data_IF_956711791984
#
_entry.id   IF_956711791984
#
_cell.length_a   1.000
_cell.length_b   1.000
_cell.length_c   1.000
_cell.angle_alpha   90.00
_cell.angle_beta   90.00
_cell.angle_gamma   90.00
#
_symmetry.space_group_name_H-M   'P 1'
#
loop_
_entity.id
_entity.type
_entity.pdbx_description
1 polymer ?
#
# COMPACT_ATOMS: atom_id res chain seq x y z
N UNK A 1 -5.06 -3.36 -4.21
CA UNK A 1 -3.60 -4.07 -4.04
C UNK A 1 -4.46 -5.63 -3.88
N UNK A 2 -5.31 -5.88 -2.81
CA UNK A 2 -5.77 -6.79 -2.78
C UNK A 2 -6.48 -7.87 -3.61
N UNK A 3 -7.21 -7.00 -4.57
CA UNK A 3 -8.27 -7.51 -5.71
C UNK A 3 -6.83 -7.97 -6.75
N UNK A 4 -5.91 -7.23 -6.56
CA UNK A 4 -5.18 -7.94 -8.35
C UNK A 4 -4.08 -9.09 -7.81
N UNK A 5 -4.05 -9.50 -6.50
CA UNK A 5 -3.39 -10.47 -5.71
C UNK A 5 -4.33 -11.38 -5.51
N UNK A 6 -4.13 -12.92 -6.58
CA UNK A 6 -4.66 -14.35 -6.94
C UNK A 6 -4.49 -14.93 -5.46
N UNK A 7 -3.77 -14.59 -4.50
CA UNK A 7 -4.00 -15.71 -3.56
C UNK A 7 -4.66 -15.04 -2.52
N UNK A 8 -5.64 -14.40 -2.70
CA UNK A 8 -7.12 -13.99 -1.87
C UNK A 8 -8.08 -14.44 -2.37
N UNK A 9 -9.11 -14.77 -1.39
CA UNK A 9 -10.12 -15.67 -1.54
C UNK A 9 -11.45 -14.80 -0.62
N UNK A 10 -12.65 -14.48 -1.79
CA UNK A 10 -13.50 -14.31 -1.23
C UNK A 10 -14.35 -15.05 -0.45
N UNK A 11 -14.83 -14.42 0.29
CA UNK A 11 -16.32 -15.55 1.31
C UNK A 11 -17.25 -14.17 1.08
N UNK A 12 -18.40 -15.32 0.32
CA UNK A 12 -20.05 -14.04 0.35
C UNK A 12 -20.64 -15.06 1.26
N UNK A 13 -21.39 -14.28 1.79
CA UNK A 13 -22.23 -14.97 2.70
C UNK A 13 -23.66 -15.53 1.96
N UNK A 14 -24.53 -16.02 2.66
CA UNK A 14 -25.81 -16.76 1.76
C UNK A 14 -27.00 -15.83 0.91
N UNK A 15 -27.15 -15.02 1.55
CA UNK A 15 -27.97 -13.78 1.05
C UNK A 15 -27.10 -13.05 0.09
N UNK A 16 -26.15 -13.17 -0.58
CA UNK A 16 -25.16 -12.12 -1.55
C UNK A 16 -25.14 -10.88 -0.73
N UNK A 17 -25.35 -10.14 0.26
CA UNK A 17 -25.77 -8.73 0.54
C UNK A 17 -23.88 -8.47 0.76
N UNK A 18 -23.18 -9.26 1.55
CA UNK A 18 -21.92 -8.64 1.87
C UNK A 18 -20.96 -10.18 1.55
N UNK A 19 -19.41 -9.58 1.79
CA UNK A 19 -18.23 -10.38 1.03
C UNK A 19 -16.93 -10.04 2.41
N UNK A 20 -16.50 -11.08 2.48
CA UNK A 20 -14.83 -11.04 3.17
C UNK A 20 -13.90 -11.32 2.05
N UNK A 21 -12.69 -10.39 1.72
CA UNK A 21 -11.96 -10.56 1.07
C UNK A 21 -10.73 -10.93 2.18
N UNK A 22 -9.86 -12.19 1.93
CA UNK A 22 -9.31 -12.84 3.03
C UNK A 22 -8.00 -13.54 2.69
N UNK A 23 -6.80 -13.70 3.37
CA UNK A 23 -5.87 -14.87 3.02
C UNK A 23 -5.60 -15.61 4.13
N UNK A 24 -4.97 -16.74 3.99
CA UNK A 24 -4.97 -17.91 5.14
C UNK A 24 -3.71 -17.66 5.13
N UNK A 25 -2.75 -17.51 6.44
CA UNK A 25 -1.50 -17.39 6.61
C UNK A 25 -1.16 -18.13 7.89
N UNK A 26 -0.62 -19.45 8.38
CA UNK A 26 -0.48 -19.62 10.16
C UNK A 26 -1.68 -20.49 10.24
N UNK A 27 -2.92 -20.84 9.30
CA UNK A 27 -4.27 -21.01 10.14
C UNK A 27 -4.57 -19.56 10.83
N UNK A 28 -4.71 -18.55 10.32
CA UNK A 28 -5.51 -17.62 10.51
C UNK A 28 -5.59 -17.09 9.36
N UNK A 29 -7.77 -16.93 8.98
CA UNK A 29 -7.48 -15.87 7.96
C UNK A 29 -7.25 -14.51 8.18
N UNK A 30 -6.63 -13.86 7.63
CA UNK A 30 -6.29 -12.44 7.30
C UNK A 30 -7.63 -11.64 6.48
N UNK A 31 -8.51 -10.98 7.24
CA UNK A 31 -9.05 -10.62 6.38
C UNK A 31 -8.35 -8.47 5.69
N UNK A 32 -8.61 -8.45 4.57
CA UNK A 32 -8.17 -7.31 3.78
C UNK A 32 -8.89 -6.28 3.77
N UNK A 33 -8.64 -5.22 4.67
CA UNK A 33 -9.95 -4.11 5.10
C UNK A 33 -11.16 -4.71 5.53
N UNK A 34 -12.21 -3.76 5.67
CA UNK A 34 -13.95 -4.06 6.52
C UNK A 34 -14.44 -5.21 5.33
N UNK A 35 -15.17 -5.78 6.24
CA UNK A 35 -16.73 -6.33 5.13
C UNK A 35 -17.11 -5.37 3.98
N UNK A 36 -17.07 -6.13 2.93
CA UNK A 36 -17.75 -5.65 1.56
C UNK A 36 -19.40 -5.72 1.69
N UNK A 37 -19.88 -4.71 2.80
CA UNK A 37 -21.31 -4.50 3.01
C UNK A 37 -21.11 -3.60 3.87
N UNK A 38 -22.77 -2.98 4.11
CA UNK A 38 -23.01 -1.97 4.67
C UNK A 38 -23.25 -2.14 6.18
N UNK A 39 -22.06 -1.60 7.34
CA UNK A 39 -21.37 -1.49 8.28
C UNK A 39 -22.77 -2.67 9.50
N UNK A 40 -24.43 -1.99 9.20
CA UNK A 40 -24.96 -2.92 10.19
C UNK A 40 -25.14 -4.08 10.04
N UNK A 41 -24.72 -4.80 9.07
CA UNK A 41 -24.38 -5.73 8.27
C UNK A 41 -23.27 -6.91 8.80
N UNK A 42 -22.51 -6.18 9.47
CA UNK A 42 -21.23 -6.95 10.38
C UNK A 42 -21.27 -8.16 10.96
N UNK A 43 -22.62 -8.03 12.50
CA UNK A 43 -22.92 -8.96 12.96
C UNK A 43 -23.18 -10.36 12.15
N UNK A 44 -23.59 -10.37 10.92
CA UNK A 44 -24.03 -11.24 10.38
C UNK A 44 -23.96 -12.10 9.45
N UNK A 45 -22.69 -11.06 8.83
CA UNK A 45 -21.61 -11.72 7.87
C UNK A 45 -20.36 -12.53 8.74
N UNK A 46 -19.85 -11.96 10.15
CA UNK A 46 -18.94 -12.22 10.46
C UNK A 46 -19.21 -13.60 11.81
N UNK A 47 -20.41 -13.79 11.84
CA UNK A 47 -20.91 -15.23 12.44
C UNK A 47 -21.21 -16.23 11.29
N UNK A 48 -21.41 -15.49 10.10
CA UNK A 48 -21.67 -16.63 9.06
C UNK A 48 -19.92 -17.38 8.84
N UNK A 49 -19.32 -16.09 8.83
CA UNK A 49 -17.62 -16.77 8.38
C UNK A 49 -16.89 -17.58 9.33
N UNK A 50 -17.57 -16.77 11.16
CA UNK A 50 -17.42 -17.70 11.81
C UNK A 50 -17.51 -19.24 11.81
N UNK A 51 -18.67 -19.44 11.23
CA UNK A 51 -19.05 -20.86 11.07
C UNK A 51 -18.31 -21.61 10.30
N UNK A 52 -17.88 -20.92 9.05
CA UNK A 52 -17.23 -21.08 7.61
C UNK A 52 -15.85 -21.48 8.28
N UNK A 53 -15.01 -21.10 8.60
CA UNK A 53 -13.74 -21.29 9.14
C UNK A 53 -13.42 -21.64 10.36
N UNK A 54 -14.46 -21.96 11.42
CA UNK A 54 -14.57 -23.30 12.35
C UNK A 54 -14.24 -24.60 11.82
N UNK A 55 -14.31 -24.52 10.61
CA UNK A 55 -14.50 -25.84 9.81
C UNK A 55 -13.35 -26.47 9.43
N UNK A 56 -12.10 -25.44 9.55
CA UNK A 56 -10.93 -25.44 8.88
C UNK A 56 -9.69 -25.07 10.21
N UNK A 57 -10.53 -24.77 11.52
CA UNK A 57 -9.71 -24.52 12.57
C UNK A 57 -8.74 -23.01 12.41
N UNK A 58 -9.40 -22.66 11.49
CA UNK A 58 -9.16 -21.06 11.33
C UNK A 58 -8.96 -19.79 12.34
N UNK A 59 -7.90 -19.28 13.17
CA UNK A 59 -8.33 -17.99 13.73
C UNK A 59 -8.57 -16.86 12.36
N UNK A 60 -9.07 -15.85 13.54
CA UNK A 60 -9.13 -14.60 12.27
C UNK A 60 -8.57 -13.46 12.77
N UNK A 61 -7.70 -12.51 11.63
CA UNK A 61 -7.70 -11.42 12.38
C UNK A 61 -7.62 -9.65 10.96
N UNK A 62 -8.00 -8.95 11.24
CA UNK A 62 -8.19 -7.90 10.02
C UNK A 62 -7.00 -6.98 9.67
N UNK A 63 -6.61 -6.61 8.86
CA UNK A 63 -5.45 -5.95 8.19
C UNK A 63 -5.62 -4.70 7.21
N UNK A 64 -6.02 -3.48 7.72
CA UNK A 64 -6.21 -2.29 6.86
C UNK A 64 -7.93 -1.87 7.33
N UNK A 65 -8.02 -2.32 8.80
CA UNK A 65 -10.04 -2.07 8.78
C UNK A 65 -9.81 -0.62 9.49
N UNK A 66 -10.73 -0.14 8.54
CA UNK A 66 -11.00 1.28 9.21
C UNK A 66 -11.82 1.80 9.96
N UNK A 67 -11.64 3.22 10.70
CA UNK A 67 -12.10 3.68 11.59
C UNK A 67 -13.93 2.68 12.03
N UNK A 68 -14.69 2.54 10.93
CA UNK A 68 -15.79 2.04 11.11
C UNK A 68 -15.79 0.66 11.32
N UNK A 69 -15.09 -0.17 10.76
CA UNK A 69 -14.62 -1.01 11.35
C UNK A 69 -13.89 -1.56 13.21
N UNK A 70 -13.13 -0.81 12.98
CA UNK A 70 -12.19 -0.36 14.55
C UNK A 70 -13.48 0.35 15.51
N UNK A 71 -14.34 1.01 15.22
CA UNK A 71 -15.67 1.33 16.15
C UNK A 71 -16.66 0.06 16.53
N UNK A 72 -16.90 -1.05 15.64
CA UNK A 72 -17.81 -1.32 15.81
C UNK A 72 -16.69 -2.45 16.77
N UNK A 73 -15.44 -2.96 16.41
CA UNK A 73 -14.69 -4.06 17.25
C UNK A 73 -14.46 -3.49 18.82
N UNK A 74 -14.51 -2.21 18.68
CA UNK A 74 -14.27 -1.85 19.90
C UNK A 74 -15.84 -1.70 21.12
N UNK A 75 -16.71 -2.13 20.26
CA UNK A 75 -18.37 -2.28 20.83
C UNK A 75 -18.10 -3.85 21.09
N UNK A 76 -18.11 -4.75 20.54
CA UNK A 76 -17.70 -6.14 20.69
C UNK A 76 -16.50 -6.66 21.46
N UNK A 77 -15.49 -5.71 22.05
CA UNK A 77 -14.53 -5.56 22.75
C UNK A 77 -13.24 -6.39 22.37
N UNK A 78 -13.17 -6.05 21.21
CA UNK A 78 -12.39 -7.22 20.07
C UNK A 78 -10.21 -6.01 20.41
N UNK A 79 -9.25 -6.41 19.90
CA UNK A 79 -8.19 -5.86 20.24
C UNK A 79 -8.22 -4.57 18.96
N UNK A 80 -8.24 -3.59 18.74
CA UNK A 80 -7.64 -2.45 17.98
C UNK A 80 -6.10 -2.18 18.06
N UNK A 81 -5.59 -2.02 17.09
CA UNK A 81 -4.64 -1.37 17.12
C UNK A 81 -4.46 -0.37 15.94
N UNK A 82 -4.39 0.92 15.88
CA UNK A 82 -3.91 1.72 14.90
C UNK A 82 -2.51 1.90 14.66
N UNK A 83 -2.19 1.33 12.87
CA UNK A 83 -1.20 0.73 12.83
C UNK A 83 -0.65 2.04 11.38
N UNK A 84 -1.42 2.61 10.72
CA UNK A 84 -0.97 3.23 9.68
C UNK A 84 -2.11 4.74 9.56
N UNK A 85 -2.21 5.24 8.20
CA UNK A 85 -2.60 5.42 7.64
C UNK A 85 -2.84 5.43 6.22
N UNK A 86 -3.88 5.31 5.34
CA UNK A 86 -4.57 5.56 3.83
C UNK A 86 -3.87 7.29 3.99
N UNK A 87 -2.92 7.80 3.05
CA UNK A 87 -2.86 9.42 2.29
C UNK A 87 -3.25 9.65 1.50
N UNK A 88 -4.16 10.95 0.88
CA UNK A 88 -5.38 10.94 -0.21
C UNK A 88 -4.31 11.97 -0.35
N UNK A 89 -4.47 12.12 -2.17
CA UNK A 89 -4.10 13.48 -2.30
C UNK A 89 -5.85 13.81 -3.10
N UNK A 90 -6.04 14.99 -2.80
CA UNK A 90 -7.15 16.42 -3.79
C UNK A 90 -7.00 16.78 -4.79
N UNK A 91 -6.99 15.80 -5.92
CA UNK A 91 -6.53 16.44 -7.28
C UNK A 91 -7.64 17.77 -7.28
N UNK A 92 -8.67 18.25 -6.88
CA UNK A 92 -9.32 19.43 -7.37
C UNK A 92 -8.82 20.42 -6.42
N UNK A 93 -8.20 20.51 -5.49
CA UNK A 93 -7.83 21.27 -4.44
C UNK A 93 -6.36 21.22 -4.23
N UNK A 94 -5.57 20.18 -4.40
CA UNK A 94 -4.32 19.95 -4.57
C UNK A 94 -3.15 21.57 -4.60
N UNK A 95 -2.44 21.75 -3.33
CA UNK A 95 -1.73 23.03 -3.67
C UNK A 95 -0.45 22.96 -4.05
N UNK A 96 0.31 21.72 -4.86
CA UNK A 96 0.81 21.57 -5.97
C UNK A 96 0.91 21.26 -7.58
N UNK A 97 -0.82 20.67 -7.98
CA UNK A 97 -1.49 21.10 -8.61
C UNK A 97 -1.68 22.61 -9.40
N UNK A 98 -2.00 23.15 -8.65
CA UNK A 98 -2.20 24.42 -8.45
C UNK A 98 -1.24 25.48 -8.68
N UNK A 99 -0.11 25.11 -8.51
CA UNK A 99 1.74 25.85 -8.18
C UNK A 99 1.69 26.76 -7.39
N UNK A 100 0.20 26.38 -6.15
CA UNK A 100 0.94 26.98 -4.45
C UNK A 100 2.25 26.65 -4.06
N UNK A 101 2.45 25.40 -4.18
CA UNK A 101 3.48 24.81 -3.14
C UNK A 101 4.26 23.94 -4.38
N UNK A 102 5.89 22.84 -3.72
CA UNK A 102 5.68 22.14 -4.45
C UNK A 102 6.75 22.91 -5.92
N UNK A 103 7.08 24.37 -5.58
CA UNK A 103 8.29 24.54 -6.94
C UNK A 103 9.04 23.68 -6.87
N UNK A 104 10.02 22.82 -6.14
CA UNK A 104 11.24 22.19 -7.04
C UNK A 104 10.38 21.05 -7.79
N UNK A 105 9.13 20.57 -7.90
CA UNK A 105 8.81 19.42 -8.26
C UNK A 105 8.45 20.32 -9.73
N UNK A 106 7.33 21.04 -9.72
CA UNK A 106 6.89 22.43 -10.92
C UNK A 106 8.46 22.18 -11.73
N UNK A 107 9.26 23.23 -11.35
CA UNK A 107 10.45 23.25 -12.13
C UNK A 107 11.03 22.17 -12.76
N UNK A 108 10.92 21.03 -12.34
CA UNK A 108 11.70 19.75 -12.51
C UNK A 108 11.07 18.87 -13.71
N UNK A 109 9.40 19.14 -13.70
CA UNK A 109 8.31 18.72 -14.12
C UNK A 109 8.44 19.61 -15.99
N UNK A 110 8.93 20.35 -15.65
CA UNK A 110 8.70 21.85 -16.77
C UNK A 110 10.16 21.64 -17.54
N UNK A 111 11.03 21.06 -17.10
CA UNK A 111 12.35 20.47 -17.41
C UNK A 111 12.26 19.13 -18.17
N UNK A 112 11.75 18.14 -17.67
CA UNK A 112 11.91 16.95 -17.89
C UNK A 112 10.72 17.10 -19.11
N UNK A 113 9.85 18.16 -19.45
CA UNK A 113 8.49 18.14 -20.38
C UNK A 113 9.61 19.19 -21.72
N UNK A 114 10.22 19.75 -21.47
CA UNK A 114 10.78 20.91 -22.30
C UNK A 114 11.87 20.30 -23.32
N UNK A 115 11.15 19.87 -24.80
CA UNK A 115 12.23 19.36 -25.51
C UNK A 115 13.74 19.82 -25.76
N UNK A 116 14.07 21.13 -25.56
CA UNK A 116 15.21 20.91 -25.42
C UNK A 116 16.18 20.75 -24.21
N UNK A 117 15.28 19.96 -23.30
CA UNK A 117 15.50 19.53 -22.14
C UNK A 117 16.08 18.11 -21.73
N UNK A 118 14.33 17.99 -21.51
CA UNK A 118 14.30 16.45 -21.24
C UNK A 118 13.65 15.68 -22.53
N UNK A 119 12.92 16.17 -23.00
CA UNK A 119 12.51 15.67 -24.28
C UNK A 119 11.48 14.39 -24.00
N UNK A 120 10.97 14.32 -22.58
CA UNK A 120 9.97 13.70 -22.02
C UNK A 120 8.72 13.85 -22.47
N UNK A 121 7.69 12.47 -23.03
CA UNK A 121 6.53 12.57 -23.50
C UNK A 121 5.51 11.90 -22.50
N UNK A 122 4.61 12.51 -22.49
CA UNK A 122 3.55 11.27 -21.75
C UNK A 122 2.80 11.33 -22.57
N UNK A 123 2.11 9.69 -22.20
CA UNK A 123 0.98 9.30 -22.61
C UNK A 123 0.03 8.29 -21.89
N UNK A 124 -1.24 8.85 -22.37
CA UNK A 124 -2.29 7.61 -21.26
C UNK A 124 -2.62 6.84 -22.02
N UNK A 125 -3.03 5.41 -21.09
CA UNK A 125 -3.38 4.29 -22.14
C UNK A 125 -4.69 3.83 -20.90
N UNK A 126 -6.09 3.58 -21.68
CA UNK A 126 -6.84 2.84 -21.16
C UNK A 126 -7.52 1.50 -21.46
N UNK A 127 -6.56 0.21 -21.31
CA UNK A 127 -7.27 -0.88 -21.94
C UNK A 127 -8.71 -1.03 -22.19
N UNK A 128 -9.47 -0.79 -21.15
CA UNK A 128 -11.41 -0.72 -21.51
C UNK A 128 -11.54 0.06 -22.95
N UNK A 129 -10.76 0.84 -23.55
CA UNK A 129 -10.88 1.85 -24.67
C UNK A 129 -10.59 0.92 -26.13
N UNK A 130 -9.49 -0.26 -25.53
CA UNK A 130 -9.05 -0.95 -26.26
C UNK A 130 -7.94 -1.43 -26.20
N UNK A 131 -7.12 -2.75 -26.70
CA UNK A 131 -6.01 -3.31 -26.05
C UNK A 131 -4.74 -3.15 -27.25
N UNK A 132 -3.55 -2.79 -26.50
CA UNK A 132 -2.16 -2.36 -27.13
C UNK A 132 -1.64 -3.72 -26.83
N UNK A 133 -1.33 -4.20 -27.29
CA UNK A 133 -0.40 -5.59 -26.60
C UNK A 133 0.97 -5.04 -26.53
N UNK A 134 1.59 -4.11 -27.52
CA UNK A 134 2.71 -3.71 -28.00
C UNK A 134 3.28 -2.58 -26.72
N UNK A 135 2.34 -2.01 -26.50
CA UNK A 135 2.51 -0.95 -25.41
C UNK A 135 2.54 -1.68 -24.07
N UNK A 136 1.42 -2.70 -24.00
CA UNK A 136 1.18 -3.42 -22.48
C UNK A 136 2.60 -4.11 -22.28
N UNK A 137 3.07 -4.44 -22.80
CA UNK A 137 4.98 -5.82 -23.27
C UNK A 137 5.71 -4.82 -22.47
N UNK A 138 5.59 -2.97 -23.02
CA UNK A 138 6.63 -2.56 -22.71
C UNK A 138 6.54 -1.89 -21.47
N UNK A 139 5.39 -1.64 -20.85
CA UNK A 139 4.82 -1.21 -19.56
C UNK A 139 5.30 -1.88 -18.43
N UNK A 140 4.97 -3.41 -18.68
CA UNK A 140 4.82 -4.80 -18.05
C UNK A 140 6.48 -4.64 -17.99
N UNK A 141 7.62 -4.67 -18.98
CA UNK A 141 9.26 -4.32 -18.66
C UNK A 141 9.83 -3.58 -18.23
N UNK A 142 9.26 -2.63 -17.53
CA UNK A 142 9.56 -1.35 -16.76
C UNK A 142 9.50 -1.97 -15.44
N UNK A 143 8.12 -2.77 -15.34
CA UNK A 143 7.49 -3.28 -13.83
C UNK A 143 8.61 -4.32 -13.45
N UNK A 144 8.67 -5.22 -14.29
CA UNK A 144 9.75 -5.78 -13.93
C UNK A 144 11.06 -5.45 -13.48
N UNK A 145 12.00 -5.00 -14.54
CA UNK A 145 12.70 -4.48 -14.44
C UNK A 145 13.15 -3.53 -12.77
N UNK A 146 12.41 -2.98 -12.77
CA UNK A 146 12.45 -2.54 -11.31
C UNK A 146 12.00 -3.12 -10.26
N UNK A 147 11.16 -4.07 -10.03
CA UNK A 147 11.29 -5.32 -9.20
C UNK A 147 12.55 -6.04 -8.96
N UNK A 148 12.93 -6.47 -10.28
CA UNK A 148 14.49 -7.24 -10.36
C UNK A 148 15.29 -6.16 -9.62
N UNK A 149 15.56 -4.79 -9.66
CA UNK A 149 16.47 -3.87 -9.68
C UNK A 149 16.27 -3.99 -7.77
N UNK A 150 15.04 -3.81 -7.57
CA UNK A 150 14.82 -3.56 -5.98
C UNK A 150 14.86 -4.53 -5.29
N UNK A 151 15.03 -6.33 -5.61
CA UNK A 151 14.84 -6.96 -5.23
C UNK A 151 16.52 -7.39 -5.13
N UNK A 152 17.47 -7.07 -6.19
CA UNK A 152 18.72 -7.56 -6.13
C UNK A 152 19.41 -5.90 -4.90
N UNK A 153 18.63 -5.27 -5.15
CA UNK A 153 19.04 -4.07 -3.51
C UNK A 153 19.00 -4.71 -2.68
N UNK A 154 17.95 -5.83 -2.62
CA UNK A 154 17.36 -5.89 -0.46
C UNK A 154 18.26 -6.95 0.03
N UNK A 155 19.55 -6.45 0.72
CA UNK A 155 20.14 -7.11 1.64
C UNK A 155 19.02 -7.14 2.81
N UNK A 156 17.90 -5.95 3.39
CA UNK A 156 17.25 -5.88 4.20
C UNK A 156 15.93 -6.51 4.09
N UNK A 157 15.37 -6.48 4.76
CA UNK A 157 14.04 -7.20 4.54
C UNK A 157 13.13 -6.26 3.96
N UNK A 158 12.35 -6.56 3.13
CA UNK A 158 11.14 -6.01 2.22
C UNK A 158 9.80 -5.90 2.73
N UNK A 159 9.13 -4.77 2.96
CA UNK A 159 7.59 -4.96 3.38
C UNK A 159 6.45 -4.22 2.61
N UNK A 160 5.22 -5.30 2.34
CA UNK A 160 4.54 -4.66 1.73
C UNK A 160 4.66 -4.75 -0.50
N UNK A 161 5.36 -5.74 -0.73
CA UNK A 161 5.48 -5.97 -1.88
C UNK A 161 4.58 -7.01 -2.52
N UNK A 162 3.57 -6.59 -3.14
CA UNK A 162 2.99 -7.39 -3.79
C UNK A 162 3.26 -7.91 -5.40
N UNK A 163 2.81 -8.50 -5.37
CA UNK A 163 3.46 -9.32 -7.15
C UNK A 163 2.32 -9.51 -7.74
N UNK A 164 1.78 -8.68 -8.86
CA UNK A 164 0.30 -9.00 -9.36
C UNK A 164 0.79 -8.52 -11.07
N UNK A 165 0.14 -9.00 -11.65
CA UNK A 165 -0.23 -8.66 -13.30
C UNK A 165 -0.98 -6.90 -12.90
N UNK A 166 -0.36 -6.12 -13.24
CA UNK A 166 -1.22 -4.90 -13.34
C UNK A 166 -2.04 -4.58 -14.40
N UNK A 167 -2.39 -5.46 -15.34
CA UNK A 167 -2.92 -6.02 -16.31
C UNK A 167 -4.16 -6.71 -16.84
N UNK A 168 -4.30 -7.55 -15.03
CA UNK A 168 -5.37 -8.40 -15.42
C UNK A 168 -6.83 -7.75 -15.55
N UNK A 169 -6.86 -6.51 -14.97
CA UNK A 169 -8.74 -5.96 -14.48
C UNK A 169 -8.54 -4.60 -15.89
N UNK A 170 -8.85 -4.86 -16.78
CA UNK A 170 -8.55 -3.71 -18.00
C UNK A 170 -9.37 -2.65 -17.74
N UNK A 171 -10.49 -3.10 -17.01
CA UNK A 171 -11.76 -1.82 -16.91
C UNK A 171 -11.84 -1.50 -15.93
N UNK A 172 -11.12 -1.61 -14.57
CA UNK A 172 -10.49 -0.72 -13.62
C UNK A 172 -9.17 -0.01 -13.79
N UNK A 173 -8.37 -0.05 -14.79
CA UNK A 173 -7.06 0.54 -15.01
C UNK A 173 -7.03 1.31 -15.92
N UNK A 174 -6.10 2.30 -15.43
CA UNK A 174 -5.98 3.06 -16.74
C UNK A 174 -4.28 4.04 -16.23
N UNK A 175 -3.26 3.55 -16.91
CA UNK A 175 -1.59 4.29 -16.88
C UNK A 175 -1.08 5.52 -17.51
N UNK A 176 -0.51 5.70 -17.00
CA UNK A 176 -0.22 6.78 -17.22
C UNK A 176 1.69 6.38 -17.47
N UNK A 177 2.03 6.67 -18.82
CA UNK A 177 3.79 6.61 -18.80
C UNK A 177 4.38 7.50 -19.91
N UNK A 178 5.83 7.56 -19.68
CA UNK A 178 6.43 8.49 -20.06
C UNK A 178 7.30 7.85 -21.13
N UNK A 179 7.82 8.46 -22.21
CA UNK A 179 8.77 8.09 -22.95
C UNK A 179 9.92 9.35 -23.00
N UNK A 180 11.27 9.03 -23.16
CA UNK A 180 12.55 9.48 -23.58
C UNK A 180 12.49 10.13 -25.22
N UNK A 181 13.03 10.56 -25.26
CA UNK A 181 13.38 11.26 -27.08
C UNK A 181 13.20 10.22 -27.99
N UNK A 182 14.56 9.19 -27.37
CA UNK A 182 14.70 7.89 -28.23
C UNK A 182 13.39 7.31 -28.21
N UNK A 183 11.97 7.44 -27.64
CA UNK A 183 11.06 7.21 -28.21
C UNK A 183 10.33 6.03 -26.85
N UNK A 184 11.07 5.60 -26.03
CA UNK A 184 11.10 4.18 -25.23
C UNK A 184 10.96 4.42 -24.23
N UNK A 185 10.01 3.84 -23.47
CA UNK A 185 9.17 3.89 -22.16
C UNK A 185 10.15 3.89 -21.32
N UNK A 186 9.65 4.78 -20.47
CA UNK A 186 10.83 5.11 -19.20
C UNK A 186 9.87 5.15 -17.85
N UNK A 187 8.72 5.22 -17.65
CA UNK A 187 8.29 5.41 -16.59
C UNK A 187 6.80 4.75 -16.60
N UNK A 188 5.93 4.66 -15.79
CA UNK A 188 4.65 3.99 -15.27
C UNK A 188 4.00 4.21 -13.78
N UNK A 189 2.77 5.10 -14.05
CA UNK A 189 2.19 5.07 -12.99
C UNK A 189 0.35 4.23 -13.29
N UNK A 190 0.21 3.36 -12.32
CA UNK A 190 -1.26 2.61 -12.66
C UNK A 190 -2.08 3.03 -11.80
N UNK A 191 -2.86 4.13 -12.41
CA UNK A 191 -4.45 4.13 -11.32
C UNK A 191 -5.38 3.29 -11.50
N UNK A 192 -5.86 2.67 -10.28
CA UNK A 192 -6.82 1.94 -10.52
C UNK A 192 -8.11 2.48 -9.36
N UNK A 193 -9.07 1.73 -10.22
CA UNK A 193 -10.82 2.92 -9.86
C UNK A 193 -10.46 2.33 -8.25
N UNK A 194 -11.34 2.53 -7.59
CA UNK A 194 -11.86 2.64 -6.49
C UNK A 194 -12.82 2.54 -5.90
N UNK A 195 -13.73 2.05 -4.77
CA UNK A 195 -14.79 2.55 -4.58
C UNK A 195 -15.05 3.70 -4.00
N UNK A 196 -13.92 4.08 -2.86
CA UNK A 196 -14.37 5.18 -2.15
C UNK A 196 -13.84 6.95 -3.27
N UNK A 197 -15.06 7.37 -3.07
CA UNK A 197 -15.40 8.22 -3.64
C UNK A 197 -15.33 8.59 -4.86
N UNK A 198 -15.45 7.54 -5.69
CA UNK A 198 -15.24 6.92 -7.03
C UNK A 198 -13.90 7.41 -7.69
N UNK A 199 -12.94 7.82 -6.34
CA UNK A 199 -11.68 7.72 -7.13
C UNK A 199 -10.56 6.81 -7.43
N UNK A 200 -9.48 7.04 -7.65
CA UNK A 200 -8.43 6.05 -7.49
C UNK A 200 -7.46 5.87 -6.32
N UNK A 201 -6.42 4.68 -6.27
CA UNK A 201 -5.25 4.09 -6.02
C UNK A 201 -4.14 4.26 -7.26
N UNK A 202 -3.22 4.73 -6.82
CA UNK A 202 -1.83 4.89 -7.70
C UNK A 202 -0.90 4.13 -7.33
N UNK A 203 -0.80 2.71 -8.05
CA UNK A 203 0.24 1.89 -7.86
C UNK A 203 0.51 0.66 -8.85
N UNK A 204 2.00 0.27 -9.22
CA UNK A 204 3.05 1.15 -8.86
C UNK A 204 3.20 2.67 -9.57
N UNK A 205 3.96 3.40 -9.29
CA UNK A 205 4.43 4.33 -9.55
C UNK A 205 5.87 4.78 -9.38
N UNK A 206 6.27 4.21 -10.94
CA UNK A 206 7.73 3.95 -10.89
C UNK A 206 8.44 4.42 -12.39
N UNK A 207 9.87 4.82 -12.17
CA UNK A 207 10.60 5.07 -13.23
C UNK A 207 11.70 3.87 -13.45
N UNK A 208 12.20 3.46 -14.91
CA UNK A 208 12.65 2.74 -15.01
C UNK A 208 13.81 2.88 -15.04
N UNK A 209 14.65 1.70 -14.39
CA UNK A 209 16.44 2.15 -14.44
C UNK A 209 16.92 2.52 -15.48
N UNK A 210 17.67 3.85 -15.37
CA UNK A 210 18.09 4.74 -15.96
C UNK A 210 17.50 5.80 -16.17
N UNK A 211 16.11 6.06 -16.05
CA UNK A 211 15.58 7.51 -16.57
C UNK A 211 15.96 8.47 -15.71
N UNK A 212 15.71 9.51 -16.00
CA UNK A 212 15.70 10.79 -15.72
C UNK A 212 15.30 10.84 -14.26
N UNK A 213 16.23 11.74 -13.42
CA UNK A 213 15.43 11.77 -12.07
C UNK A 213 14.59 12.84 -12.15
N UNK A 214 13.11 12.14 -10.97
CA UNK A 214 11.68 12.96 -11.30
C UNK A 214 11.00 12.50 -12.54
N UNK A 215 11.18 11.50 -13.25
CA UNK A 215 9.92 10.62 -14.01
C UNK A 215 8.92 10.20 -12.67
N UNK A 216 8.59 9.66 -11.46
CA UNK A 216 8.04 8.99 -10.75
C UNK A 216 7.37 10.47 -10.43
N UNK A 217 8.08 11.76 -10.20
CA UNK A 217 7.18 13.10 -9.22
C UNK A 217 6.52 13.47 -10.43
N UNK A 218 7.00 13.15 -11.94
CA UNK A 218 5.94 13.71 -13.17
C UNK A 218 4.65 13.08 -13.16
N UNK A 219 5.17 11.44 -12.92
CA UNK A 219 3.82 10.56 -13.29
C UNK A 219 2.84 10.65 -12.12
N UNK A 220 3.26 11.13 -10.86
CA UNK A 220 2.45 11.74 -9.74
C UNK A 220 1.80 12.77 -10.66
N UNK A 221 2.17 13.84 -10.65
CA UNK A 221 1.73 15.01 -11.10
C UNK A 221 0.57 14.94 -12.21
N UNK A 222 1.08 13.96 -13.36
CA UNK A 222 0.30 13.88 -14.01
C UNK A 222 -1.16 12.88 -14.01
N UNK A 223 -0.99 11.97 -12.61
CA UNK A 223 -2.21 11.10 -12.17
C UNK A 223 -3.17 12.86 -11.59
N UNK A 224 -2.45 13.87 -10.82
CA UNK A 224 -3.15 14.22 -10.52
C UNK A 224 -3.88 15.22 -11.48
N UNK A 225 -3.23 15.59 -12.33
CA UNK A 225 -3.47 16.46 -13.49
C UNK A 225 -4.57 15.85 -14.35
N UNK A 226 -4.80 14.67 -14.47
CA UNK A 226 -5.85 13.61 -15.11
C UNK A 226 -6.75 13.37 -14.54
N UNK A 227 -6.69 13.46 -12.97
CA UNK A 227 -7.94 13.06 -12.70
C UNK A 227 -8.88 14.42 -11.86
N UNK A 228 -7.90 15.77 -12.23
CA UNK A 228 -8.06 16.74 -11.82
C UNK A 228 -9.62 17.14 -13.26
N UNK A 229 -8.38 16.91 -14.18
CA UNK A 229 -9.55 16.82 -15.67
C UNK A 229 -10.94 16.09 -15.73
N UNK A 230 -11.00 15.01 -15.12
CA UNK A 230 -12.29 14.15 -14.62
C UNK A 230 -13.09 14.38 -13.71
N UNK A 231 -12.52 15.68 -13.13
CA UNK A 231 -13.64 16.16 -11.62
C UNK A 231 -13.52 15.11 -10.65
N UNK A 232 -12.43 14.19 -10.34
CA UNK A 232 -12.38 13.27 -9.38
C UNK A 232 -11.31 13.90 -7.90
N UNK A 233 -11.94 13.72 -7.00
CA UNK A 233 -11.44 14.40 -5.97
C UNK A 233 -10.65 13.64 -5.04
N UNK A 234 -10.10 12.09 -5.19
CA UNK A 234 -10.05 11.34 -4.69
C UNK A 234 -8.85 10.50 -5.67
N UNK A 235 -7.47 10.51 -4.76
CA UNK A 235 -6.48 9.54 -5.34
C UNK A 235 -5.54 9.31 -3.98
N UNK A 236 -5.95 8.00 -3.58
CA UNK A 236 -5.32 7.42 -2.87
C UNK A 236 -3.71 7.13 -3.14
N UNK A 237 -2.57 7.15 -2.13
CA UNK A 237 -1.00 6.93 -2.53
C UNK A 237 -0.95 5.47 -1.70
N UNK A 238 -1.95 5.05 -0.95
CA UNK A 238 -1.92 3.99 -0.06
C UNK A 238 -1.27 4.42 0.96
N UNK A 239 -0.78 3.23 1.83
CA UNK A 239 -0.81 2.62 3.35
C UNK A 239 1.00 3.85 3.26
N UNK A 240 0.77 4.33 4.41
CA UNK A 240 1.72 5.00 4.69
C UNK A 240 1.55 4.37 6.49
N UNK A 241 2.47 3.70 6.96
CA UNK A 241 2.46 2.92 8.61
C UNK A 241 3.45 4.52 9.37
N UNK A 242 2.50 3.91 10.57
CA UNK A 242 2.76 4.84 11.44
C UNK A 242 4.63 4.33 12.26
N UNK A 243 4.88 5.22 12.77
CA UNK A 243 6.28 5.17 13.73
C UNK A 243 6.22 4.46 14.83
N UNK A 244 5.23 5.06 15.37
CA UNK A 244 4.75 3.78 16.60
C UNK A 244 3.37 4.00 16.48
N UNK A 245 2.56 3.05 16.73
CA UNK A 245 1.60 2.60 17.39
C UNK A 245 0.78 3.71 17.78
N UNK A 246 -1.08 4.22 17.24
CA UNK A 246 -1.44 5.16 17.31
C UNK A 246 -2.50 4.52 18.07
N UNK A 247 -4.04 4.74 18.04
CA UNK A 247 -4.91 4.19 19.30
C UNK A 247 -4.47 2.97 19.53
N UNK A 248 -4.95 1.99 20.72
CA UNK A 248 -4.46 0.75 20.69
C UNK A 248 -6.12 0.58 21.93
N UNK A 249 -6.77 -0.60 21.49
CA UNK A 249 -7.83 -0.83 22.47
C UNK A 249 -7.72 -2.21 22.75
N UNK A 250 -8.50 -2.96 24.08
CA UNK A 250 -8.61 -4.01 23.97
C UNK A 250 -7.28 -5.18 24.50
N UNK A 251 -6.43 -4.06 24.91
CA UNK A 251 -5.05 -4.66 25.48
C UNK A 251 -4.83 -4.80 26.96
N UNK A 252 -4.65 -5.30 27.88
CA UNK A 252 -4.20 -5.28 29.43
C UNK A 252 -2.76 -4.07 29.22
N UNK A 253 -2.78 -2.97 30.75
CA UNK A 253 -1.47 -1.99 30.24
C UNK A 253 0.11 -2.51 29.75
N UNK A 254 0.34 -3.84 30.85
CA UNK A 254 1.64 -4.36 30.50
C UNK A 254 2.10 -4.79 28.81
N UNK A 255 0.91 -5.84 28.05
CA UNK A 255 0.70 -6.13 27.32
C UNK A 255 0.60 -5.28 25.97
N UNK A 256 0.03 -4.01 26.18
CA UNK A 256 0.07 -2.91 25.28
C UNK A 256 1.68 -2.37 25.47
N UNK A 257 2.39 -2.04 26.72
CA UNK A 257 3.51 -2.15 25.77
C UNK A 257 4.70 -1.70 25.73
N UNK A 258 4.31 -3.62 25.94
CA UNK A 258 4.91 -4.69 25.17
C UNK A 258 5.12 -4.50 23.40
N UNK A 259 3.95 -4.57 23.17
CA UNK A 259 3.16 -4.53 21.67
C UNK A 259 3.51 -3.28 21.29
N UNK A 260 3.53 -1.72 21.89
CA UNK A 260 4.15 -0.98 20.81
C UNK A 260 5.56 -0.83 20.96
N UNK A 261 6.51 -1.56 21.92
CA UNK A 261 7.99 -1.72 22.20
C UNK A 261 8.52 -2.19 20.90
N UNK A 262 7.95 -3.43 20.71
CA UNK A 262 7.92 -4.68 19.67
C UNK A 262 8.00 -3.87 18.37
N UNK A 263 6.51 -3.15 18.13
CA UNK A 263 5.92 -2.03 16.96
C UNK A 263 7.14 -1.82 16.49
N UNK A 264 7.74 -0.67 17.59
CA UNK A 264 9.02 0.30 17.04
C UNK A 264 9.67 -0.21 16.93
N UNK A 265 10.09 -1.30 17.55
CA UNK A 265 11.73 -1.79 17.06
C UNK A 265 11.98 -2.33 15.89
N UNK A 266 10.37 -3.31 15.47
CA UNK A 266 10.26 -3.58 14.04
C UNK A 266 10.31 -2.90 13.02
N UNK A 267 9.48 -1.43 13.47
CA UNK A 267 9.02 -0.53 12.39
C UNK A 267 11.03 0.18 11.74
N UNK A 268 11.16 0.47 12.97
CA UNK A 268 12.90 1.13 12.60
C UNK A 268 13.96 0.38 11.90
N UNK A 269 13.49 -0.92 11.97
CA UNK A 269 14.26 -1.74 11.06
C UNK A 269 13.99 -2.17 9.36
N UNK A 270 12.76 -1.99 9.22
CA UNK A 270 11.92 -1.77 7.61
C UNK A 270 12.43 -0.57 6.83
N UNK A 271 12.69 -0.41 5.58
CA UNK A 271 12.95 0.34 4.64
C UNK A 271 11.61 0.99 4.15
N UNK A 272 10.72 1.39 5.52
CA UNK A 272 9.59 2.05 4.70
C UNK A 272 9.34 3.63 5.30
N UNK A 273 10.35 3.89 6.18
CA UNK A 273 10.08 5.29 6.54
C UNK A 273 10.09 6.71 5.66
N UNK A 274 10.68 6.04 3.81
CA UNK A 274 11.04 6.84 3.05
C UNK A 274 9.75 7.20 2.68
N UNK A 275 8.54 6.71 2.88
CA UNK A 275 7.44 6.47 1.86
C UNK A 275 6.78 7.91 2.60
N UNK A 276 7.03 8.18 3.67
CA UNK A 276 5.61 9.39 4.67
C UNK A 276 6.83 10.73 3.28
N UNK A 277 8.16 11.12 3.85
CA UNK A 277 8.80 12.07 3.41
C UNK A 277 8.70 12.19 1.74
N UNK A 278 8.29 11.02 1.06
CA UNK A 278 7.99 10.86 -0.61
C UNK A 278 6.41 11.47 -0.90
N UNK A 279 5.28 11.17 0.05
CA UNK A 279 4.24 11.52 -0.45
C UNK A 279 4.11 12.80 0.60
N UNK A 280 4.38 13.48 0.90
CA UNK A 280 4.59 14.88 1.86
C UNK A 280 4.44 15.50 0.66
N UNK A 281 6.17 15.76 -0.08
CA UNK A 281 6.09 16.64 -1.26
C UNK A 281 4.46 16.84 -1.63
N UNK A 282 3.57 16.09 -2.70
CA UNK A 282 3.09 15.83 -3.10
C UNK A 282 1.60 16.69 -2.45
N UNK A 283 2.04 17.06 -1.07
CA UNK A 283 0.97 17.59 -0.09
C UNK A 283 -0.35 17.24 0.02
N UNK A 284 -0.29 15.90 0.79
CA UNK A 284 -2.03 15.23 0.84
C UNK A 284 -2.87 16.02 1.39
N UNK A 285 -4.18 15.71 1.39
CA UNK A 285 -5.23 16.41 2.10
C UNK A 285 -5.46 15.40 3.49
N UNK A 286 -4.76 16.16 5.02
CA UNK A 286 -5.36 15.54 5.96
C UNK A 286 -6.81 15.30 6.33
N UNK A 287 -8.06 15.86 5.44
CA UNK A 287 -8.77 15.79 5.61
C UNK A 287 -9.68 14.16 4.79
N UNK A 288 -9.03 14.03 4.02
CA UNK A 288 -9.25 12.47 2.99
C UNK A 288 -8.55 11.60 3.80
N UNK A 289 -7.33 11.63 4.83
CA UNK A 289 -6.61 10.63 5.36
C UNK A 289 -7.16 10.07 6.02
N UNK A 290 -7.38 8.28 6.00
CA UNK A 290 -7.93 7.64 6.28
C UNK A 290 -7.29 6.68 7.39
N UNK A 291 -7.68 6.49 9.03
CA UNK A 291 -6.70 5.45 9.82
C UNK A 291 -7.11 4.40 9.52
N UNK A 292 -6.24 3.29 9.90
CA UNK A 292 -5.93 2.08 9.27
C UNK A 292 -5.56 1.22 10.67
N UNK A 293 -5.94 -0.11 10.87
CA UNK A 293 -6.05 -0.60 11.56
C UNK A 293 -5.95 -2.46 11.65
N UNK A 294 -4.91 -2.68 12.75
CA UNK A 294 -5.03 -4.30 12.94
C UNK A 294 -6.43 -4.51 13.76
N UNK A 295 -7.39 -5.77 13.65
CA UNK A 295 -8.35 -6.00 14.29
C UNK A 295 -8.08 -7.44 14.48
N UNK A 296 -8.13 -8.14 15.94
CA UNK A 296 -8.74 -9.11 16.61
C UNK A 296 -8.96 -9.34 17.31
N UNK A 297 -11.06 -10.15 16.31
CA UNK A 297 -11.89 -10.42 17.53
C UNK A 297 -11.37 -11.51 18.40
N UNK A 298 -10.49 -11.87 19.26
CA UNK A 298 -9.88 -13.07 19.95
C UNK A 298 -9.73 -12.54 21.14
N UNK A 299 -9.48 -11.63 21.13
CA UNK A 299 -8.84 -10.48 22.07
C UNK A 299 -7.35 -10.66 21.99
N UNK A 300 -6.34 -10.57 23.22
CA UNK A 300 -5.16 -10.44 22.89
C UNK A 300 -4.48 -11.17 21.53
N UNK A 301 -3.63 -10.61 20.52
CA UNK A 301 -3.11 -11.54 19.30
C UNK A 301 -2.14 -12.62 20.20
N UNK A 302 -2.36 -13.51 19.92
CA UNK A 302 -1.17 -14.45 19.88
C UNK A 302 0.19 -14.81 18.80
N UNK A 303 1.20 -15.35 19.46
CA UNK A 303 2.19 -15.74 18.27
C UNK A 303 1.88 -15.93 17.09
N UNK A 304 0.57 -16.52 16.83
CA UNK A 304 0.27 -17.31 15.34
C UNK A 304 -0.12 -15.79 14.42
N UNK A 305 -0.86 -15.05 15.43
CA UNK A 305 -1.77 -13.90 14.81
C UNK A 305 -0.27 -13.03 14.01
N UNK A 306 0.56 -12.75 15.23
CA UNK A 306 1.94 -11.97 14.82
C UNK A 306 2.77 -12.65 13.65
N UNK A 307 3.15 -13.63 13.85
CA UNK A 307 3.73 -14.60 12.66
C UNK A 307 2.64 -14.62 11.08
N UNK A 308 1.20 -14.74 11.44
CA UNK A 308 0.69 -14.54 10.30
C UNK A 308 0.95 -13.11 9.52
N UNK A 309 0.35 -11.81 10.53
CA UNK A 309 0.96 -10.59 10.07
C UNK A 309 2.13 -10.19 9.28
N UNK A 310 3.28 -11.11 9.90
CA UNK A 310 4.36 -10.47 9.38
C UNK A 310 4.55 -11.12 7.89
N UNK A 311 4.16 -12.21 8.20
CA UNK A 311 4.14 -13.06 6.56
C UNK A 311 3.13 -12.32 5.57
N UNK A 312 2.17 -12.09 5.76
CA UNK A 312 1.05 -10.92 5.24
C UNK A 312 1.89 -9.74 4.78
N UNK A 313 2.21 -9.22 5.35
CA UNK A 313 3.45 -7.83 5.51
C UNK A 313 4.88 -8.07 4.59
N UNK A 314 5.02 -9.85 4.10
CA UNK A 314 6.13 -10.65 3.00
C UNK A 314 7.69 -9.85 3.90
N UNK A 315 6.85 -9.98 5.36
CA UNK A 315 8.75 -9.37 5.69
C UNK A 315 9.56 -11.16 6.17
N UNK A 316 10.25 -11.07 5.59
CA UNK A 316 11.34 -12.24 5.60
C UNK A 316 12.16 -12.21 7.47
N UNK A 317 11.70 -12.95 8.38
CA UNK A 317 11.91 -13.11 10.20
C UNK A 317 13.59 -13.29 9.43
N UNK A 318 13.96 -14.49 8.66
CA UNK A 318 15.17 -14.63 8.48
C UNK A 318 15.91 -13.43 8.09
N UNK A 319 15.69 -12.74 7.32
CA UNK A 319 16.23 -11.62 6.84
C UNK A 319 16.69 -11.13 8.01
N UNK A 320 15.71 -10.49 8.80
CA UNK A 320 15.44 -9.39 9.81
C UNK A 320 16.84 -10.22 10.64
N UNK A 321 16.35 -11.60 11.28
CA UNK A 321 17.23 -11.97 12.62
C UNK A 321 19.05 -12.07 12.00
N UNK A 322 19.30 -12.23 10.44
CA UNK A 322 20.15 -11.98 10.23
C UNK A 322 21.20 -10.69 10.02
N UNK A 323 20.06 -9.76 9.34
CA UNK A 323 20.70 -8.39 9.80
C UNK A 323 21.14 -7.58 11.11
N UNK A 324 20.70 -8.18 12.36
CA UNK A 324 20.93 -8.17 13.38
C UNK A 324 22.22 -8.85 13.87
N UNK A 325 22.59 -10.28 13.17
CA UNK A 325 23.87 -10.46 13.56
C UNK A 325 24.79 -9.86 12.96
N UNK A 326 24.63 -9.71 11.83
CA UNK A 326 25.83 -8.65 10.91
C UNK A 326 26.25 -7.23 11.94
N UNK A 327 24.99 -7.05 12.37
CA UNK A 327 25.47 -5.28 12.95
C UNK A 327 26.00 -5.45 14.19
N UNK A 328 25.64 -6.32 14.85
CA UNK A 328 26.16 -6.92 16.28
C UNK A 328 27.65 -7.22 15.98
N UNK A 329 28.17 -7.99 14.86
CA UNK A 329 29.42 -8.46 14.98
C UNK A 329 30.50 -6.87 14.29
N UNK A 330 29.94 -6.21 13.59
CA UNK A 330 30.39 -4.83 13.52
C UNK A 330 30.61 -3.71 14.18
N UNK A 331 29.69 -3.92 15.40
CA UNK A 331 29.59 -3.24 16.68
C UNK A 331 30.80 -3.77 17.28
N UNK A 332 31.11 -4.63 17.57
CA UNK A 332 31.82 -5.36 18.39
C UNK A 332 33.36 -5.28 17.30
N UNK A 333 33.47 -5.68 16.59
CA UNK A 333 34.50 -5.10 15.69
C UNK A 333 35.33 -3.64 15.86
N UNK A 334 34.35 -3.15 15.80
CA UNK A 334 34.52 -1.17 15.70
C UNK A 334 34.83 -1.12 17.45
N UNK A 335 34.96 -2.00 18.12
CA UNK A 335 34.95 -1.66 19.76
C UNK A 335 36.60 -2.22 20.23
N UNK A 336 37.03 -3.15 19.62
CA UNK A 336 38.39 -4.47 19.77
C UNK A 336 39.38 -3.22 19.11
N UNK A 337 38.84 -1.99 17.95
CA UNK A 337 39.51 -1.09 16.85
C UNK A 337 40.26 -0.05 17.55
N UNK A 338 39.59 0.21 19.18
CA UNK A 338 39.74 1.09 20.24
C UNK A 338 40.15 0.97 21.47
#
# INVERSE_FOLDING_TARGET
MVILDRSYIFFVNKDRTGALCYKVQNKIAIVAGDPLCEPYLFPDILDEFKAYRKQFHWGIAFMGASDTLAKYARQEHWTTLQFGVERVLNPMTNDVLMERSGKRIIVQNKQLLNPDKGGITLGVYAPANGTDQSLQSELMAIYESWRHQRNRAAAAAQAFITVYNPFDFPNLMIYIYTRGPDGVANGLAALRRVGADEGYHIDPCIAAPGAPRGISDLLEYAAMALLNKMDVSYLSLGYEPLATLGDVSGLPLPIEKITRSLYRHTFQRLPIGGKKAYYDKFRPDPFLDSELYLVFPSGVPGLRHMLAMVHMANISIRKLVRSEAKSATQIESAAEER
#
